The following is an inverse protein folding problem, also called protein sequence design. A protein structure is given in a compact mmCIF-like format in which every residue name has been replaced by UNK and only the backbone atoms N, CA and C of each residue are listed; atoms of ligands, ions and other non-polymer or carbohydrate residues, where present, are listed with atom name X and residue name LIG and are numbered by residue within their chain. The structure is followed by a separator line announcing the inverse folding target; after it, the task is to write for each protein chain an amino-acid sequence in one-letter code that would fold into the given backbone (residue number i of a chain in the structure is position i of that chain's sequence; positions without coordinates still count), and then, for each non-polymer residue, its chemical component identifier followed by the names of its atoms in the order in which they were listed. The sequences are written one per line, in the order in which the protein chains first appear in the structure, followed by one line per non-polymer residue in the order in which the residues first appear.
data_IF_188823531240
#
_entry.id   IF_188823531240
#
_cell.length_a   1.000
_cell.length_b   1.000
_cell.length_c   1.000
_cell.angle_alpha   90.00
_cell.angle_beta   90.00
_cell.angle_gamma   90.00
#
_symmetry.space_group_name_H-M   'P 1'
#
loop_
_entity.id
_entity.type
_entity.pdbx_description
1 polymer ?
#
# COMPACT_ATOMS: atom_id res chain seq x y z
N UNK A 1 -6.60 15.29 3.16
CA UNK A 1 -7.11 13.13 2.12
C UNK A 1 -7.04 12.36 3.69
N UNK A 2 -8.09 11.74 3.42
CA UNK A 2 -8.04 10.35 4.31
C UNK A 2 -6.92 9.40 4.17
N UNK A 3 -6.09 9.48 3.09
CA UNK A 3 -4.58 9.06 3.06
C UNK A 3 -3.78 9.86 2.32
N UNK A 4 -2.60 9.71 3.01
CA UNK A 4 -1.43 10.03 2.27
C UNK A 4 -0.98 9.35 1.07
N UNK A 5 -0.26 10.80 0.45
CA UNK A 5 0.59 9.83 -0.96
C UNK A 5 1.58 8.52 -1.14
N UNK A 6 2.03 8.31 -0.09
CA UNK A 6 2.97 7.19 0.44
C UNK A 6 2.60 6.60 0.69
N UNK A 7 1.53 6.38 1.89
CA UNK A 7 -0.10 5.44 1.93
C UNK A 7 -0.48 4.66 0.48
N UNK A 8 -0.73 5.70 -0.11
CA UNK A 8 -1.55 4.85 -1.46
C UNK A 8 -0.32 4.17 -2.51
N UNK A 9 0.95 4.98 -2.46
CA UNK A 9 2.17 4.03 -3.20
C UNK A 9 2.20 2.70 -2.79
N UNK A 10 2.56 2.85 -1.13
CA UNK A 10 2.70 1.08 -0.72
C UNK A 10 1.61 0.14 -0.83
N UNK A 11 0.03 1.05 -0.81
CA UNK A 11 -0.95 -0.26 -1.14
C UNK A 11 -0.94 -0.39 -2.46
N UNK A 12 -0.56 0.47 -3.30
CA UNK A 12 -0.31 0.39 -4.80
C UNK A 12 0.65 -0.79 -5.21
N UNK A 13 1.83 -1.11 -4.35
CA UNK A 13 3.11 -1.37 -5.10
C UNK A 13 3.25 -2.60 -4.14
N UNK A 14 3.31 -2.16 -2.53
CA UNK A 14 4.00 -3.53 -1.51
C UNK A 14 2.25 -4.61 -1.07
N UNK A 15 1.52 -3.73 -1.06
CA UNK A 15 0.23 -4.45 -0.38
C UNK A 15 -0.31 -5.04 -1.77
N UNK A 16 -0.42 -4.90 -2.98
CA UNK A 16 -1.00 -5.75 -4.08
C UNK A 16 -0.18 -6.79 -3.85
N UNK A 17 1.47 -6.36 -4.04
CA UNK A 17 2.35 -7.97 -3.89
C UNK A 17 2.03 -9.11 -2.93
N UNK A 18 1.75 -8.32 -1.80
CA UNK A 18 1.71 -9.41 -0.86
C UNK A 18 0.51 -10.13 -0.93
N UNK A 19 -0.93 -9.10 -1.55
CA UNK A 19 -2.35 -10.11 -1.93
C UNK A 19 -2.06 -11.51 -2.83
N UNK A 20 -0.53 -10.73 -4.01
CA UNK A 20 -0.82 -11.29 -4.88
C UNK A 20 0.10 -12.96 -3.93
N UNK A 21 1.16 -12.92 -3.73
CA UNK A 21 1.87 -13.58 -3.38
C UNK A 21 1.07 -14.89 -2.48
N UNK A 22 0.50 -14.11 -1.78
CA UNK A 22 -0.72 -15.22 -1.06
C UNK A 22 -1.53 -15.91 -1.53
N UNK A 23 -2.31 -15.20 -2.57
CA UNK A 23 -3.18 -16.18 -3.50
C UNK A 23 -2.49 -16.78 -4.11
N UNK A 24 -1.52 -16.51 -4.66
CA UNK A 24 -0.18 -17.56 -5.80
C UNK A 24 -0.35 -19.16 -4.53
N UNK A 25 0.17 -18.47 -3.42
CA UNK A 25 0.69 -19.85 -2.64
C UNK A 25 -0.52 -19.94 -1.80
N UNK A 26 -2.07 -19.68 -1.96
CA UNK A 26 -3.36 -20.17 -1.39
C UNK A 26 -3.47 -21.12 -2.22
N UNK A 27 -3.29 -21.09 -3.60
CA UNK A 27 -3.97 -21.62 -4.42
C UNK A 27 -3.11 -23.55 -5.10
N UNK A 28 -2.00 -22.86 -4.75
CA UNK A 28 -1.15 -23.84 -5.10
C UNK A 28 -0.53 -24.62 -3.90
N UNK A 29 -0.77 -24.07 -2.56
CA UNK A 29 -0.46 -24.86 -1.35
C UNK A 29 -2.03 -25.38 -0.43
N UNK A 30 -2.67 -24.70 -0.36
CA UNK A 30 -3.78 -24.94 0.04
C UNK A 30 -5.08 -25.98 -0.46
N UNK A 31 -4.70 -26.26 -1.93
CA UNK A 31 -5.10 -27.09 -2.87
C UNK A 31 -4.33 -28.80 -2.45
N UNK A 32 -3.13 -28.56 -2.99
CA UNK A 32 -1.94 -29.24 -2.96
C UNK A 32 -1.86 -30.00 -2.05
N UNK A 33 -1.54 -29.51 -0.38
CA UNK A 33 -1.56 -29.98 0.50
C UNK A 33 -2.68 -30.79 0.86
N UNK A 34 -3.73 -30.72 1.26
CA UNK A 34 -4.99 -31.53 1.66
C UNK A 34 -5.07 -32.26 0.96
N UNK A 35 -4.97 -32.55 -0.76
CA UNK A 35 -5.39 -33.74 -1.70
C UNK A 35 -4.09 -34.56 -1.24
N UNK A 36 -2.93 -34.05 -1.03
CA UNK A 36 -1.30 -34.61 -1.29
C UNK A 36 -1.62 -35.80 0.53
N UNK A 37 -2.08 -35.12 1.38
CA UNK A 37 -2.46 -35.36 2.65
C UNK A 37 -3.56 -36.67 2.70
N UNK A 38 -4.46 -36.13 2.21
CA UNK A 38 -5.63 -37.35 2.46
C UNK A 38 -5.50 -38.03 1.40
N UNK A 39 -4.90 -38.09 0.15
CA UNK A 39 -4.49 -39.45 -0.60
C UNK A 39 -3.93 -40.39 -0.11
N UNK A 40 -2.47 -39.57 0.60
CA UNK A 40 -1.46 -40.13 1.18
C UNK A 40 -1.88 -41.31 2.56
N UNK A 41 -3.14 -40.74 2.85
CA UNK A 41 -3.49 -41.31 4.43
C UNK A 41 -4.42 -42.12 3.77
N UNK A 42 -5.38 -42.29 2.75
CA UNK A 42 -6.37 -43.10 1.67
C UNK A 42 -4.91 -44.51 1.55
N UNK A 43 -4.37 -44.55 0.92
CA UNK A 43 -3.25 -45.05 0.32
C UNK A 43 -2.69 -45.94 1.55
N UNK A 44 -2.38 -45.55 2.66
CA UNK A 44 -1.67 -46.14 3.88
C UNK A 44 -3.06 -47.04 4.58
N UNK A 45 -3.95 -46.46 4.58
CA UNK A 45 -4.85 -47.26 5.21
C UNK A 45 -5.36 -48.30 4.41
N UNK A 46 -5.38 -48.10 2.93
CA UNK A 46 -5.57 -48.87 2.32
C UNK A 46 -4.65 -50.53 2.17
N UNK A 47 -3.58 -50.22 2.68
CA UNK A 47 -2.49 -51.62 2.74
C UNK A 47 -2.47 -51.96 3.95
N UNK A 48 -3.13 -51.86 4.81
CA UNK A 48 -3.86 -52.38 6.36
C UNK A 48 -2.31 -52.97 6.93
N UNK A 49 -0.97 -52.66 6.48
CA UNK A 49 0.15 -53.30 7.03
C UNK A 49 0.47 -53.14 8.51
N UNK A 50 -0.85 -52.79 9.42
CA UNK A 50 -0.69 -52.62 11.10
C UNK A 50 0.62 -51.54 10.95
N UNK A 51 1.20 -50.75 10.17
CA UNK A 51 1.95 -49.69 10.51
C UNK A 51 1.56 -48.11 10.82
N UNK A 52 0.21 -47.99 10.59
CA UNK A 52 -0.60 -47.07 10.66
C UNK A 52 -0.35 -45.96 11.86
N UNK A 53 0.54 -46.56 12.98
CA UNK A 53 0.29 -46.18 14.19
C UNK A 53 1.46 -45.05 14.43
N UNK A 54 2.67 -45.55 13.36
CA UNK A 54 3.70 -44.89 12.67
C UNK A 54 3.27 -43.05 12.30
N UNK A 55 2.64 -43.25 11.66
CA UNK A 55 2.64 -42.02 10.76
C UNK A 55 1.63 -40.85 11.62
N UNK A 56 0.81 -41.31 13.08
CA UNK A 56 0.52 -40.41 13.85
C UNK A 56 1.81 -39.91 14.54
N UNK A 57 2.70 -41.10 15.19
CA UNK A 57 3.92 -40.68 16.40
C UNK A 57 5.06 -39.34 14.97
N UNK A 58 4.56 -39.47 13.46
CA UNK A 58 5.05 -38.61 13.02
C UNK A 58 4.41 -37.05 12.68
N UNK A 59 3.17 -37.38 13.23
CA UNK A 59 2.40 -35.79 12.83
C UNK A 59 2.72 -35.52 14.39
N UNK A 60 2.57 -36.14 15.68
CA UNK A 60 2.80 -35.86 16.72
C UNK A 60 4.15 -35.37 16.97
N UNK A 61 5.35 -35.89 16.83
CA UNK A 61 6.81 -35.50 16.66
C UNK A 61 7.30 -34.15 15.45
N UNK A 62 6.54 -34.00 14.56
CA UNK A 62 6.44 -33.15 13.52
C UNK A 62 5.60 -31.87 14.56
N UNK A 63 4.45 -32.34 14.99
CA UNK A 63 3.68 -30.98 15.46
C UNK A 63 4.37 -30.41 16.90
N UNK A 64 4.51 -31.31 17.56
CA UNK A 64 5.93 -30.87 18.61
C UNK A 64 6.70 -29.89 18.51
N UNK A 65 7.72 -30.05 17.51
CA UNK A 65 8.49 -29.30 16.97
C UNK A 65 8.38 -28.45 16.53
N UNK A 66 7.25 -28.17 15.75
CA UNK A 66 6.60 -26.92 15.18
C UNK A 66 6.13 -25.59 16.54
N UNK A 67 5.48 -26.50 16.94
CA UNK A 67 4.70 -26.15 18.18
C UNK A 67 5.67 -25.44 19.49
N UNK A 68 7.19 -26.37 19.73
CA UNK A 68 7.65 -25.95 20.23
C UNK A 68 8.42 -24.37 19.34
N UNK A 69 9.03 -24.95 18.63
CA UNK A 69 9.93 -23.58 18.01
C UNK A 69 8.99 -22.45 17.98
N UNK A 70 7.72 -22.43 17.73
CA UNK A 70 6.33 -21.50 17.00
C UNK A 70 6.40 -20.96 18.71
N UNK A 71 6.05 -21.58 19.70
CA UNK A 71 6.09 -20.68 21.10
C UNK A 71 7.47 -20.41 21.31
N UNK A 72 8.39 -20.28 21.19
CA UNK A 72 9.45 -20.01 21.09
C UNK A 72 10.33 -18.60 20.76
N UNK A 73 9.07 -18.36 19.20
CA UNK A 73 9.98 -17.71 18.36
C UNK A 73 8.74 -16.45 18.36
N UNK A 74 7.48 -16.99 18.46
CA UNK A 74 6.65 -15.74 18.35
C UNK A 74 6.40 -14.90 19.41
N UNK A 75 6.46 -14.88 20.49
CA UNK A 75 6.95 -13.82 21.71
C UNK A 75 8.01 -12.91 21.28
N UNK A 76 9.07 -13.10 20.59
CA UNK A 76 10.14 -12.63 19.90
C UNK A 76 10.30 -12.01 18.98
N UNK A 77 9.43 -12.08 18.23
CA UNK A 77 9.09 -11.48 16.60
C UNK A 77 8.02 -10.45 17.07
N UNK A 78 7.04 -10.68 18.09
CA UNK A 78 6.24 -9.42 18.65
C UNK A 78 7.10 -8.25 19.23
N UNK A 79 8.74 -9.02 19.89
CA UNK A 79 9.35 -7.49 20.67
C UNK A 79 10.20 -7.14 19.52
N UNK A 80 10.70 -7.85 18.47
CA UNK A 80 11.83 -7.51 17.24
C UNK A 80 11.20 -6.32 16.66
N UNK A 81 9.92 -6.18 15.90
CA UNK A 81 8.97 -5.45 15.77
C UNK A 81 9.24 -3.89 16.69
N UNK A 82 8.98 -3.83 17.81
CA UNK A 82 9.37 -2.88 18.78
C UNK A 82 10.69 -2.54 18.75
N UNK A 83 11.81 -3.16 18.63
CA UNK A 83 13.04 -2.67 18.22
C UNK A 83 13.36 -1.92 17.18
N UNK A 84 12.72 -3.04 16.27
CA UNK A 84 12.95 -2.04 14.37
C UNK A 84 12.54 -0.78 15.07
N UNK A 85 11.11 -0.71 15.25
CA UNK A 85 10.67 1.22 15.40
C UNK A 85 11.43 1.55 16.15
N UNK A 86 12.45 0.85 17.48
CA UNK A 86 12.98 2.18 18.19
C UNK A 86 14.19 2.59 17.62
N UNK A 87 15.14 1.79 16.96
CA UNK A 87 16.38 1.61 15.96
C UNK A 87 16.01 2.55 14.75
N UNK A 88 14.77 2.70 14.26
CA UNK A 88 14.20 3.76 13.04
C UNK A 88 13.77 5.22 13.97
N UNK A 89 13.43 4.85 15.26
CA UNK A 89 12.96 6.29 15.81
C UNK A 89 14.26 7.00 16.17
N UNK A 90 15.75 6.32 16.88
CA UNK A 90 16.76 6.63 17.06
C UNK A 90 17.20 7.41 15.68
N UNK A 91 17.44 6.12 14.90
CA UNK A 91 18.18 6.80 13.34
C UNK A 91 17.33 8.29 13.01
N UNK A 92 16.12 8.46 12.85
CA UNK A 92 15.45 9.64 12.41
C UNK A 92 15.75 10.59 13.48
N UNK A 93 15.65 10.93 14.52
CA UNK A 93 15.93 11.57 15.78
C UNK A 93 17.15 12.29 15.08
N UNK A 94 18.50 11.02 14.77
CA UNK A 94 19.78 11.92 14.61
C UNK A 94 19.78 12.60 13.62
N UNK A 95 19.22 12.01 11.99
CA UNK A 95 19.24 12.21 11.34
C UNK A 95 18.93 14.07 11.05
N UNK A 96 17.68 14.20 11.34
CA UNK A 96 17.01 15.28 12.30
C UNK A 96 17.67 16.43 13.01
N UNK A 97 18.37 15.54 14.14
CA UNK A 97 18.93 16.32 14.54
C UNK A 97 20.47 16.79 14.34
N UNK A 98 21.25 16.32 13.17
CA UNK A 98 22.53 16.34 12.81
C UNK A 98 23.20 17.52 13.12
N UNK A 99 22.56 18.87 13.22
CA UNK A 99 22.81 20.05 13.23
C UNK A 99 23.20 20.50 14.94
N UNK A 100 21.88 20.32 15.78
CA UNK A 100 22.32 20.54 17.07
C UNK A 100 23.08 19.46 17.94
N UNK A 101 23.25 18.43 17.39
CA UNK A 101 24.25 16.86 17.76
C UNK A 101 25.65 17.47 17.50
N UNK A 102 25.80 18.23 16.76
CA UNK A 102 27.13 18.57 16.16
C UNK A 102 27.55 19.68 17.48
N UNK A 103 26.59 20.79 16.84
CA UNK A 103 26.98 22.11 17.70
C UNK A 103 26.83 21.35 19.23
N UNK A 104 26.46 20.45 20.05
CA UNK A 104 26.51 20.34 21.46
C UNK A 104 27.53 19.13 21.76
N UNK A 105 28.24 18.94 20.50
CA UNK A 105 29.52 17.98 20.47
C UNK A 105 29.29 16.65 21.44
N UNK A 106 27.41 16.47 21.13
CA UNK A 106 26.97 15.07 21.45
C UNK A 106 27.26 13.89 20.72
N UNK A 107 27.80 13.77 19.80
CA UNK A 107 27.89 12.63 18.49
C UNK A 107 28.14 11.49 19.12
N UNK A 108 28.67 11.21 20.41
CA UNK A 108 29.23 10.08 21.26
C UNK A 108 28.20 9.59 22.21
N UNK A 109 27.21 10.02 22.62
CA UNK A 109 25.98 9.89 23.37
C UNK A 109 25.37 9.37 22.56
N UNK A 110 24.88 9.89 20.90
CA UNK A 110 24.16 9.55 20.31
C UNK A 110 24.40 8.45 19.52
N UNK A 111 25.75 7.96 19.42
CA UNK A 111 26.43 7.01 19.17
C UNK A 111 25.75 6.29 19.77
N UNK A 112 26.26 6.03 21.37
CA UNK A 112 26.12 4.89 22.27
C UNK A 112 24.21 4.44 22.22
N UNK A 113 23.24 5.73 22.05
CA UNK A 113 22.26 4.99 22.51
C UNK A 113 21.64 4.69 20.88
N UNK A 114 22.18 4.82 19.77
CA UNK A 114 21.87 3.87 18.59
C UNK A 114 22.70 2.53 18.76
N UNK A 115 24.09 2.48 19.38
CA UNK A 115 24.26 1.04 19.40
C UNK A 115 23.35 -0.13 20.54
N UNK A 116 22.97 0.84 21.32
CA UNK A 116 22.34 -0.25 22.33
C UNK A 116 21.02 -0.36 21.54
N UNK A 117 20.12 0.65 20.56
CA UNK A 117 19.05 0.50 19.99
C UNK A 117 19.21 -0.72 19.06
N UNK A 118 20.24 -0.89 18.69
CA UNK A 118 20.63 -1.90 17.24
C UNK A 118 21.10 -2.99 18.23
N UNK A 119 21.89 -3.59 19.39
CA UNK A 119 22.39 -4.35 19.90
C UNK A 119 20.68 -4.96 20.27
N UNK A 120 19.79 -4.59 20.91
CA UNK A 120 18.63 -5.39 22.04
C UNK A 120 18.00 -6.22 20.42
N UNK A 121 18.24 -4.92 19.31
CA UNK A 121 17.49 -5.53 18.53
C UNK A 121 17.88 -6.78 17.89
N UNK A 122 20.03 -6.82 17.35
CA UNK A 122 20.41 -7.52 17.27
C UNK A 122 20.21 -9.31 18.14
N UNK A 123 20.40 -9.28 19.13
CA UNK A 123 20.55 -10.08 19.95
C UNK A 123 18.55 -10.53 19.91
N UNK A 124 17.83 -10.12 19.84
CA UNK A 124 16.51 -10.47 19.68
C UNK A 124 16.54 -10.95 18.47
N UNK A 125 17.14 -10.66 16.88
CA UNK A 125 16.90 -11.49 15.71
C UNK A 125 17.89 -12.54 15.61
N UNK A 126 19.36 -12.46 16.23
CA UNK A 126 20.08 -13.75 16.64
C UNK A 126 19.21 -14.82 17.35
N UNK A 127 18.96 -14.71 18.26
CA UNK A 127 17.88 -15.42 18.96
C UNK A 127 16.99 -16.50 18.05
N UNK A 128 16.38 -15.19 17.70
CA UNK A 128 14.91 -16.17 16.44
C UNK A 128 15.40 -16.94 15.16
N UNK A 129 16.49 -15.98 14.59
CA UNK A 129 17.07 -16.94 13.43
C UNK A 129 18.13 -17.74 13.89
N UNK A 130 18.55 -18.38 14.80
CA UNK A 130 18.80 -19.43 15.50
C UNK A 130 18.12 -20.50 15.62
N UNK A 131 17.08 -20.34 16.17
CA UNK A 131 15.95 -20.99 16.31
C UNK A 131 15.23 -21.34 15.51
N UNK A 132 14.90 -20.70 14.49
CA UNK A 132 14.14 -20.86 13.31
C UNK A 132 15.37 -21.60 12.19
N UNK A 133 16.63 -21.53 12.07
CA UNK A 133 17.98 -22.33 11.06
C UNK A 133 17.90 -23.73 12.16
N UNK A 134 17.37 -23.93 13.36
CA UNK A 134 17.06 -25.19 13.81
C UNK A 134 16.26 -26.17 13.12
N UNK A 135 14.99 -25.51 13.00
CA UNK A 135 13.87 -26.19 12.35
C UNK A 135 14.20 -27.15 11.42
N UNK A 136 15.09 -27.04 10.27
CA UNK A 136 15.20 -28.20 8.71
C UNK A 136 16.33 -29.02 9.78
N UNK A 137 17.16 -28.79 10.27
CA UNK A 137 17.85 -30.65 11.00
C UNK A 137 16.99 -30.76 11.97
N UNK A 138 15.80 -30.63 12.79
CA UNK A 138 15.42 -30.97 13.52
C UNK A 138 13.96 -31.77 12.84
N UNK A 139 13.66 -31.08 11.59
CA UNK A 139 12.41 -31.97 10.87
C UNK A 139 13.11 -33.04 10.25
N UNK A 140 14.23 -32.80 9.70
CA UNK A 140 15.12 -34.02 9.28
C UNK A 140 15.71 -34.80 10.00
N UNK A 141 15.99 -34.53 11.33
CA UNK A 141 16.39 -35.71 12.73
C UNK A 141 14.62 -36.71 12.90
N UNK A 142 13.59 -35.92 12.88
CA UNK A 142 12.62 -36.39 13.15
C UNK A 142 12.26 -37.27 11.82
N UNK A 143 12.18 -36.93 10.73
CA UNK A 143 12.16 -37.54 9.71
C UNK A 143 12.80 -39.15 9.55
N UNK A 144 14.27 -38.95 9.67
CA UNK A 144 14.83 -39.91 9.86
C UNK A 144 14.68 -40.92 10.93
N UNK A 145 14.05 -40.60 11.98
CA UNK A 145 13.90 -41.20 13.02
C UNK A 145 12.95 -42.11 12.54
N UNK A 146 11.58 -41.42 12.31
CA UNK A 146 10.58 -42.25 11.82
C UNK A 146 10.81 -43.15 10.56
N UNK A 147 11.77 -42.76 9.79
CA UNK A 147 11.98 -43.73 8.93
C UNK A 147 12.94 -44.98 9.29
N UNK A 148 13.30 -45.11 10.04
CA UNK A 148 14.37 -46.05 10.78
C UNK A 148 13.16 -46.59 11.43
N UNK A 149 12.08 -46.02 12.22
CA UNK A 149 11.22 -46.79 12.97
C UNK A 149 9.89 -47.66 11.96
N UNK A 150 9.65 -47.18 11.20
CA UNK A 150 9.15 -47.70 9.68
C UNK A 150 9.84 -49.37 9.23
N UNK A 151 11.28 -48.93 9.34
CA UNK A 151 12.08 -49.87 8.73
C UNK A 151 12.44 -51.08 9.94
N UNK A 152 12.67 -50.84 10.82
CA UNK A 152 12.64 -51.67 12.41
C UNK A 152 10.97 -52.38 12.52
N UNK A 153 9.78 -51.50 12.38
CA UNK A 153 8.69 -52.45 12.66
C UNK A 153 8.63 -52.80 11.19
N UNK A 154 8.97 -52.66 9.93
CA UNK A 154 8.30 -53.09 8.73
C UNK A 154 8.99 -54.78 8.42
N UNK A 155 10.33 -54.46 8.96
CA UNK A 155 10.91 -55.56 8.67
C UNK A 155 10.16 -56.76 9.54
N UNK A 156 9.61 -56.83 10.63
CA UNK A 156 8.95 -57.66 11.09
C UNK A 156 7.83 -58.13 10.55
N UNK A 157 7.40 -57.54 9.66
CA UNK A 157 6.12 -57.96 8.99
C UNK A 157 6.38 -58.25 7.63
N UNK A 158 7.86 -57.92 7.13
CA UNK A 158 8.17 -58.63 5.88
C UNK A 158 8.90 -60.46 6.31
N UNK A 159 9.45 -60.67 7.38
CA UNK A 159 9.95 -61.37 7.91
C UNK A 159 9.02 -62.69 8.12
N UNK A 160 7.65 -62.36 8.75
CA UNK A 160 6.07 -62.84 9.07
C UNK A 160 5.74 -63.00 7.82
N UNK A 161 5.97 -62.68 6.49
CA UNK A 161 4.70 -62.87 5.23
C UNK A 161 3.62 -62.20 5.16
N UNK A 162 3.63 -60.90 6.05
CA UNK A 162 2.14 -59.91 6.24
C UNK A 162 2.22 -58.85 4.88
N UNK A 163 3.64 -58.08 4.44
CA UNK A 163 4.05 -57.16 4.02
C UNK A 163 4.93 -57.82 3.12
N UNK A 164 5.29 -57.18 1.79
CA UNK A 164 5.85 -57.10 0.76
C UNK A 164 6.89 -55.58 1.58
N UNK A 165 8.39 -55.89 0.34
CA UNK A 165 9.04 -54.93 0.95
C UNK A 165 9.17 -53.67 0.21
N UNK A 166 8.30 -53.58 -0.96
CA UNK A 166 7.81 -52.86 -1.67
C UNK A 166 6.40 -52.29 -1.16
N UNK A 167 5.90 -52.60 -0.07
CA UNK A 167 4.81 -52.05 0.74
C UNK A 167 5.50 -51.06 1.73
N UNK A 168 6.57 -51.71 2.58
CA UNK A 168 7.57 -50.83 3.18
C UNK A 168 8.05 -49.49 2.59
N UNK A 169 8.45 -49.46 1.65
CA UNK A 169 9.09 -48.08 0.67
C UNK A 169 8.16 -47.30 0.55
N UNK A 170 6.70 -48.29 -0.21
CA UNK A 170 5.12 -47.03 -0.66
C UNK A 170 4.94 -46.35 1.14
N UNK A 171 5.15 -46.77 1.75
CA UNK A 171 4.77 -46.64 3.54
C UNK A 171 5.49 -45.02 3.77
N UNK A 172 7.09 -45.75 3.66
CA UNK A 172 8.09 -44.58 3.78
C UNK A 172 7.91 -43.10 3.03
N UNK A 173 7.70 -43.16 1.61
CA UNK A 173 6.98 -42.34 0.62
C UNK A 173 5.95 -41.23 1.42
N UNK A 174 4.96 -42.21 1.18
CA UNK A 174 3.11 -41.68 1.75
C UNK A 174 3.64 -40.71 3.00
N UNK A 175 4.51 -41.26 3.99
CA UNK A 175 4.74 -40.83 5.68
C UNK A 175 5.45 -39.24 5.26
N UNK A 176 6.29 -39.39 3.90
CA UNK A 176 7.31 -38.17 3.87
C UNK A 176 6.09 -37.35 3.48
N UNK A 177 5.13 -37.36 2.34
CA UNK A 177 4.37 -36.80 1.66
C UNK A 177 3.16 -35.57 2.88
N UNK A 178 2.68 -36.71 4.10
CA UNK A 178 1.66 -36.51 5.04
C UNK A 178 2.36 -35.55 5.87
N UNK A 179 3.74 -35.46 6.03
CA UNK A 179 4.97 -34.66 6.76
C UNK A 179 4.63 -33.05 6.44
N UNK A 180 5.04 -33.43 5.04
CA UNK A 180 4.75 -32.26 4.26
C UNK A 180 3.96 -31.44 3.77
N UNK A 181 2.76 -32.09 3.71
CA UNK A 181 1.65 -31.88 3.44
C UNK A 181 1.16 -31.04 5.15
N UNK A 182 1.72 -31.51 6.07
CA UNK A 182 0.97 -30.47 7.76
C UNK A 182 1.92 -29.69 7.32
N UNK A 183 3.37 -29.30 6.66
CA UNK A 183 4.59 -28.26 7.17
C UNK A 183 3.93 -27.78 6.52
N UNK A 184 3.66 -27.64 5.07
CA UNK A 184 2.57 -26.63 3.75
C UNK A 184 1.45 -25.78 4.94
N UNK A 185 0.78 -26.73 5.18
CA UNK A 185 -0.50 -25.78 6.06
C UNK A 185 -0.03 -25.40 7.29
N UNK A 186 0.71 -25.53 7.96
CA UNK A 186 1.48 -24.62 9.02
C UNK A 186 1.98 -23.18 8.68
N UNK A 187 3.14 -23.23 7.08
CA UNK A 187 3.55 -21.96 6.74
C UNK A 187 2.56 -20.73 5.91
N UNK A 188 0.97 -21.39 5.72
CA UNK A 188 -0.35 -20.73 4.98
C UNK A 188 -0.40 -20.31 6.47
N UNK A 189 -0.76 -21.32 7.09
CA UNK A 189 -1.52 -20.45 8.68
C UNK A 189 -0.97 -19.09 9.08
N UNK A 190 0.65 -19.13 9.10
CA UNK A 190 1.27 -17.90 9.01
C UNK A 190 1.23 -16.81 8.35
N UNK A 191 0.70 -17.31 7.18
CA UNK A 191 0.98 -16.07 5.76
C UNK A 191 -0.38 -15.01 5.62
N UNK A 192 -1.24 -16.53 5.52
CA UNK A 192 -2.56 -15.81 6.02
C UNK A 192 -3.12 -14.19 6.55
N UNK A 193 -3.26 -14.11 7.79
CA UNK A 193 -3.38 -13.04 8.16
C UNK A 193 -2.42 -11.93 7.77
N UNK A 194 -1.45 -12.06 7.52
CA UNK A 194 -0.37 -10.76 6.48
C UNK A 194 -1.17 -10.09 5.17
N UNK A 195 -1.88 -11.10 4.52
CA UNK A 195 -2.39 -10.90 2.94
C UNK A 195 -3.97 -10.32 3.77
N UNK A 196 -4.61 -11.04 4.81
CA UNK A 196 -5.94 -10.20 5.14
C UNK A 196 -5.46 -8.65 5.60
N UNK A 197 -4.60 -8.11 6.25
CA UNK A 197 -4.49 -7.04 6.49
C UNK A 197 -4.24 -6.05 5.27
N UNK A 198 -3.32 -6.92 4.49
CA UNK A 198 -3.18 -6.14 2.96
C UNK A 198 -4.38 -5.82 1.77
N UNK A 199 -5.38 -6.75 1.96
CA UNK A 199 -6.47 -6.45 1.56
C UNK A 199 -7.03 -5.54 2.11
N UNK A 200 -7.65 -5.47 3.67
CA UNK A 200 -8.23 -4.53 4.46
C UNK A 200 -7.75 -3.12 3.72
N UNK A 201 -6.46 -3.02 3.59
CA UNK A 201 -6.03 -1.84 3.11
C UNK A 201 -6.31 -1.15 1.96
N UNK A 202 -6.46 -2.29 1.30
CA UNK A 202 -6.36 -2.14 -0.57
C UNK A 202 -8.45 -1.91 -0.35
N UNK A 203 -9.02 -2.60 0.41
CA UNK A 203 -10.74 -2.26 -0.02
C UNK A 203 -10.47 -1.28 0.75
N UNK A 204 -10.23 -0.39 1.46
CA UNK A 204 -10.43 0.65 2.10
C UNK A 204 -10.12 1.72 1.06
N UNK A 205 -8.97 1.77 0.45
CA UNK A 205 -9.02 2.86 -0.61
C UNK A 205 -10.13 2.63 -1.65
N UNK A 206 -10.21 1.30 -2.32
CA UNK A 206 -11.47 1.00 -3.27
C UNK A 206 -12.80 1.40 -2.52
N UNK A 207 -13.19 1.65 -1.40
CA UNK A 207 -14.29 1.54 -0.86
C UNK A 207 -14.20 3.09 -0.26
N UNK A 208 -13.43 3.78 -0.82
CA UNK A 208 -13.57 5.19 -0.21
C UNK A 208 -13.86 6.41 -1.23
N UNK A 209 -15.56 6.54 -0.83
CA UNK A 209 -15.68 7.71 -2.32
C UNK A 209 -15.70 9.01 -2.04
N UNK A 210 -15.38 9.08 -3.36
CA UNK A 210 -14.71 10.86 -3.76
C UNK A 210 -15.83 11.68 -2.98
N UNK A 211 -15.65 12.60 -2.13
CA UNK A 211 -16.52 14.00 -1.83
C UNK A 211 -17.06 14.80 -2.56
N UNK A 212 -16.74 15.14 -3.89
CA UNK A 212 -17.19 15.60 -4.89
C UNK A 212 -17.85 14.20 -5.61
N UNK A 213 -18.98 14.69 -5.89
CA UNK A 213 -19.66 13.32 -6.94
C UNK A 213 -20.40 14.50 -7.68
N UNK A 214 -20.49 14.36 -9.27
CA UNK A 214 -21.47 14.45 -10.17
C UNK A 214 -22.86 14.91 -9.82
N UNK A 215 -23.49 15.78 -10.20
CA UNK A 215 -25.19 16.10 -10.04
C UNK A 215 -25.85 15.20 -10.23
N UNK A 216 -26.96 14.19 -10.22
CA UNK A 216 -27.82 14.01 -10.17
C UNK A 216 -28.58 14.33 -11.06
N UNK A 217 -28.74 15.71 -10.86
CA UNK A 217 -29.38 16.10 -11.79
C UNK A 217 -28.83 17.75 -12.58
N UNK A 218 -27.98 16.96 -13.45
CA UNK A 218 -27.33 18.50 -13.50
C UNK A 218 -27.72 19.50 -14.19
N UNK A 219 -27.48 20.66 -14.03
CA UNK A 219 -28.20 21.93 -15.10
C UNK A 219 -27.36 22.66 -15.44
N UNK A 220 -27.70 23.36 -16.84
CA UNK A 220 -26.46 24.12 -17.82
C UNK A 220 -27.15 25.65 -17.64
N UNK A 221 -26.21 26.27 -17.72
CA UNK A 221 -26.40 27.81 -17.63
C UNK A 221 -27.82 28.11 -19.10
N UNK A 222 -28.51 28.82 -18.65
CA UNK A 222 -29.65 28.84 -19.95
C UNK A 222 -29.02 29.96 -20.81
N UNK A 223 -29.44 29.61 -22.20
CA UNK A 223 -28.54 30.41 -23.41
C UNK A 223 -28.61 31.98 -23.08
N UNK A 224 -29.25 32.61 -22.22
CA UNK A 224 -29.70 34.15 -21.86
C UNK A 224 -28.86 34.36 -20.81
N UNK A 225 -28.32 33.42 -20.26
CA UNK A 225 -27.66 33.76 -19.05
C UNK A 225 -26.38 34.56 -19.36
N UNK A 226 -26.16 35.44 -18.07
CA UNK A 226 -24.54 35.95 -18.83
C UNK A 226 -23.32 35.33 -18.86
N UNK A 227 -22.55 35.11 -19.56
CA UNK A 227 -21.59 34.45 -19.89
C UNK A 227 -20.78 35.51 -19.15
N UNK A 228 -19.51 34.14 -17.88
CA UNK A 228 -18.69 34.67 -16.84
C UNK A 228 -19.07 35.27 -15.82
N UNK A 229 -20.12 35.03 -15.72
CA UNK A 229 -20.78 35.63 -14.23
C UNK A 229 -20.22 35.10 -12.90
N UNK A 230 -19.81 35.63 -11.93
CA UNK A 230 -19.29 34.78 -10.67
C UNK A 230 -19.89 35.04 -9.49
N UNK A 231 -20.46 34.50 -8.53
CA UNK A 231 -21.23 34.90 -7.80
C UNK A 231 -20.83 34.29 -6.29
N UNK A 232 -20.75 34.68 -5.24
CA UNK A 232 -20.44 34.08 -4.02
C UNK A 232 -21.47 34.57 -3.44
N UNK A 233 -22.51 33.84 -2.56
CA UNK A 233 -23.66 34.08 -1.78
C UNK A 233 -23.68 33.39 -0.21
N UNK A 234 -23.65 34.73 0.64
CA UNK A 234 -23.50 34.02 1.71
C UNK A 234 -21.86 32.78 2.60
N UNK A 235 -21.24 32.65 1.42
CA UNK A 235 -20.22 31.31 1.52
C UNK A 235 -19.31 30.81 2.49
N UNK A 236 -19.34 30.07 3.29
CA UNK A 236 -18.46 29.34 4.02
C UNK A 236 -18.23 28.49 4.25
N UNK A 237 -16.75 28.27 4.45
CA UNK A 237 -16.48 26.82 4.14
C UNK A 237 -14.79 26.55 5.51
N UNK A 238 -15.33 24.75 5.74
CA UNK A 238 -14.72 24.38 6.65
C UNK A 238 -13.81 23.16 6.14
N UNK A 239 -12.42 22.74 6.07
CA UNK A 239 -12.12 21.65 5.93
C UNK A 239 -12.62 20.32 6.51
N UNK A 240 -12.46 19.36 6.41
CA UNK A 240 -13.06 18.15 7.22
C UNK A 240 -12.32 17.81 8.79
N UNK A 241 -11.40 18.45 8.82
CA UNK A 241 -10.83 18.32 10.15
C UNK A 241 -9.97 19.43 10.69
N UNK A 242 -10.57 20.54 10.49
CA UNK A 242 -10.73 21.77 11.18
C UNK A 242 -11.49 21.96 12.12
N UNK A 243 -11.81 22.96 13.14
CA UNK A 243 -12.63 23.21 14.44
C UNK A 243 -13.03 24.70 13.85
N UNK A 244 -12.88 25.58 12.96
CA UNK A 244 -13.59 26.00 12.92
C UNK A 244 -13.44 26.70 11.16
N UNK A 245 -14.21 27.83 11.06
CA UNK A 245 -14.49 27.97 9.22
C UNK A 245 -13.05 28.85 8.89
N UNK A 246 -12.48 28.00 7.64
CA UNK A 246 -11.74 29.41 7.12
C UNK A 246 -12.13 30.39 6.21
N UNK A 247 -13.37 30.21 5.80
CA UNK A 247 -13.86 30.96 5.44
C UNK A 247 -15.45 31.11 5.64
N UNK A 248 -15.82 32.50 6.16
CA UNK A 248 -16.91 32.77 6.78
C UNK A 248 -17.93 34.05 6.25
N UNK A 249 -19.44 33.35 5.78
CA UNK A 249 -20.10 34.20 5.11
C UNK A 249 -19.65 35.41 4.01
N UNK A 250 -18.73 34.94 3.29
CA UNK A 250 -18.54 36.15 2.04
C UNK A 250 -19.42 36.14 1.32
N UNK A 251 -19.30 37.50 0.48
CA UNK A 251 -20.16 37.42 -0.44
C UNK A 251 -19.94 38.75 -1.49
N UNK A 252 -19.94 38.39 -3.12
CA UNK A 252 -19.74 39.16 -3.45
C UNK A 252 -19.84 38.47 -5.81
N UNK A 253 -19.94 39.35 -6.29
CA UNK A 253 -20.13 39.03 -7.85
C UNK A 253 -18.97 40.31 -8.10
N UNK A 254 -18.91 39.16 -9.43
CA UNK A 254 -17.52 39.53 -10.20
C UNK A 254 -18.33 39.25 -11.78
N UNK A 255 -18.75 40.12 -12.67
CA UNK A 255 -19.12 40.19 -13.80
C UNK A 255 -17.90 39.98 -15.02
N UNK A 256 -18.46 39.45 -16.29
CA UNK A 256 -17.72 39.41 -17.70
C UNK A 256 -16.87 40.81 -17.73
N UNK A 257 -15.87 40.37 -18.06
CA UNK A 257 -14.69 41.55 -18.24
C UNK A 257 -14.33 42.20 -16.60
N UNK A 258 -14.49 41.46 -15.66
CA UNK A 258 -14.21 42.41 -14.32
C UNK A 258 -13.03 41.43 -13.49
N UNK A 259 -12.17 42.32 -13.26
CA UNK A 259 -10.81 41.41 -12.32
C UNK A 259 -11.27 42.01 -10.45
N UNK A 260 -11.34 40.92 -10.06
CA UNK A 260 -11.49 40.87 -8.48
C UNK A 260 -10.16 40.74 -8.22
N UNK A 261 -9.70 41.50 -6.99
CA UNK A 261 -8.44 41.29 -6.29
C UNK A 261 -8.82 40.84 -5.24
N UNK A 262 -7.92 39.39 -4.59
CA UNK A 262 -7.88 38.86 -3.12
C UNK A 262 -6.79 39.35 -2.07
N UNK A 263 -6.92 40.72 -1.52
CA UNK A 263 -5.65 40.56 -0.46
C UNK A 263 -6.10 39.91 0.67
N UNK A 264 -4.94 39.59 1.67
CA UNK A 264 -4.58 39.73 3.16
C UNK A 264 -3.64 38.73 3.48
N UNK A 265 -3.36 38.55 4.59
CA UNK A 265 -2.38 37.64 5.65
C UNK A 265 -1.97 36.33 5.19
N UNK A 266 -1.12 35.93 5.22
CA UNK A 266 -0.83 34.60 4.92
C UNK A 266 -1.73 33.52 5.99
N UNK A 267 -2.47 32.45 4.89
CA UNK A 267 -3.30 31.67 5.90
C UNK A 267 -4.93 32.15 6.36
N UNK A 268 -5.28 33.54 5.84
CA UNK A 268 -6.51 33.96 5.38
C UNK A 268 -7.54 33.19 4.55
N UNK A 269 -6.98 32.35 4.03
CA UNK A 269 -7.99 31.44 3.23
C UNK A 269 -8.55 31.91 1.77
N UNK A 270 -7.36 32.63 1.13
CA UNK A 270 -7.49 32.91 -0.30
C UNK A 270 -7.27 31.81 -0.88
N UNK A 271 -6.32 30.77 -1.25
CA UNK A 271 -6.34 30.00 -1.97
C UNK A 271 -7.65 29.34 -1.84
N UNK A 272 -7.72 28.72 -0.58
CA UNK A 272 -9.39 28.08 -0.41
C UNK A 272 -10.43 28.55 -1.11
N UNK A 273 -10.51 29.99 -0.71
CA UNK A 273 -11.79 30.81 -1.76
C UNK A 273 -11.52 30.22 -3.40
N UNK A 274 -10.28 30.91 -3.79
CA UNK A 274 -10.40 30.26 -5.23
C UNK A 274 -10.24 28.78 -5.71
N UNK A 275 -10.20 28.46 -4.99
CA UNK A 275 -10.47 26.55 -5.23
C UNK A 275 -11.40 26.35 -4.80
N UNK A 276 -12.37 26.75 -4.40
CA UNK A 276 -14.12 26.53 -4.32
C UNK A 276 -14.53 26.86 -5.64
N UNK A 277 -14.07 27.82 -6.37
CA UNK A 277 -14.65 28.07 -7.77
C UNK A 277 -14.88 26.89 -8.80
N UNK A 278 -13.58 25.75 -8.95
CA UNK A 278 -13.58 24.92 -9.68
C UNK A 278 -14.22 23.63 -9.05
N UNK A 279 -14.68 23.94 -7.84
CA UNK A 279 -15.25 22.95 -6.66
C UNK A 279 -14.07 21.94 -6.61
N UNK A 280 -12.97 22.58 -6.42
CA UNK A 280 -12.14 21.02 -5.88
C UNK A 280 -12.70 21.17 -4.26
N UNK A 281 -13.19 21.72 -3.77
CA UNK A 281 -14.17 21.65 -2.28
C UNK A 281 -15.72 21.81 -2.07
N UNK A 282 -16.76 21.29 -1.71
CA UNK A 282 -18.02 22.12 -1.73
C UNK A 282 -17.93 22.99 -0.51
N UNK A 283 -18.61 23.86 -0.62
CA UNK A 283 -19.21 24.95 0.21
C UNK A 283 -19.79 24.16 1.81
N UNK A 284 -19.37 24.58 3.19
CA UNK A 284 -19.92 24.40 4.46
C UNK A 284 -21.54 24.73 4.38
N UNK A 285 -21.68 25.74 3.86
CA UNK A 285 -22.95 26.93 3.86
C UNK A 285 -22.39 28.17 2.70
N UNK A 286 -24.10 28.38 1.88
CA UNK A 286 -24.11 29.40 1.24
C UNK A 286 -23.79 28.51 -0.31
N UNK A 287 -23.48 29.56 -1.29
CA UNK A 287 -23.08 28.61 -2.63
C UNK A 287 -22.40 29.68 -3.24
N UNK A 288 -21.75 28.90 -4.54
CA UNK A 288 -20.75 29.47 -5.75
C UNK A 288 -21.88 29.09 -6.38
N UNK A 289 -22.06 30.84 -7.76
CA UNK A 289 -23.16 30.30 -8.83
C UNK A 289 -21.84 30.63 -9.45
N UNK A 290 -21.83 29.89 -10.85
CA UNK A 290 -21.32 30.37 -12.31
C UNK A 290 -22.28 30.30 -13.22
N UNK A 291 -22.73 31.74 -13.84
CA UNK A 291 -23.52 31.84 -14.59
C UNK A 291 -24.67 31.94 -14.37
N UNK A 292 -25.16 31.76 -12.97
CA UNK A 292 -26.53 31.40 -11.96
C UNK A 292 -26.89 30.22 -12.02
N UNK A 293 -25.68 29.57 -12.29
CA UNK A 293 -25.90 28.08 -11.96
C UNK A 293 -25.08 27.42 -10.78
N UNK A 294 -25.58 27.11 -9.44
CA UNK A 294 -24.64 26.71 -8.58
C UNK A 294 -23.54 25.71 -8.96
N UNK A 295 -22.39 26.12 -8.79
CA UNK A 295 -21.85 24.80 -9.24
C UNK A 295 -21.56 23.60 -8.79
N UNK A 296 -22.62 23.35 -7.59
CA UNK A 296 -22.95 21.82 -7.13
C UNK A 296 -23.94 21.43 -8.20
N UNK A 297 -24.39 21.86 -8.90
CA UNK A 297 -25.42 21.78 -10.16
C UNK A 297 -25.22 21.57 -11.27
N UNK A 298 -23.82 22.18 -11.55
CA UNK A 298 -22.51 21.85 -13.15
C UNK A 298 -22.63 20.73 -13.62
N UNK A 299 -22.52 19.89 -14.00
CA UNK A 299 -21.32 18.84 -14.49
C UNK A 299 -20.00 19.36 -14.43
N UNK A 300 -18.76 18.13 -13.73
CA UNK A 300 -17.38 19.07 -13.65
C UNK A 300 -17.01 19.10 -14.54
N UNK A 301 -16.98 18.42 -15.48
CA UNK A 301 -16.63 18.99 -16.61
C UNK A 301 -16.72 19.83 -17.46
N UNK A 302 -18.19 19.89 -17.55
CA UNK A 302 -18.36 21.75 -18.46
C UNK A 302 -17.87 22.84 -17.07
N UNK A 303 -18.11 22.85 -15.73
CA UNK A 303 -17.41 23.75 -14.99
C UNK A 303 -16.10 23.79 -14.99
N UNK A 304 -15.28 22.69 -15.42
CA UNK A 304 -13.90 22.90 -15.44
C UNK A 304 -13.43 23.46 -16.67
N UNK A 305 -14.70 22.68 -17.84
CA UNK A 305 -13.71 23.55 -18.85
C UNK A 305 -13.66 24.83 -18.79
N UNK A 306 -15.25 25.85 -18.29
CA UNK A 306 -15.20 27.41 -18.30
C UNK A 306 -14.27 27.83 -17.33
N UNK A 307 -13.70 27.58 -16.22
CA UNK A 307 -12.68 27.95 -15.22
C UNK A 307 -11.44 27.32 -16.01
N UNK A 308 -10.85 28.19 -16.00
CA UNK A 308 -8.57 28.13 -15.71
C UNK A 308 -8.67 28.65 -14.38
N UNK A 309 -7.55 27.59 -14.01
CA UNK A 309 -6.96 27.38 -12.88
C UNK A 309 -5.40 27.66 -12.60
N UNK A 310 -5.18 28.57 -11.85
CA UNK A 310 -3.98 28.47 -11.99
C UNK A 310 -3.11 28.09 -10.68
N UNK A 311 -2.62 27.05 -10.66
CA UNK A 311 -2.30 26.85 -8.87
C UNK A 311 -0.91 27.57 -8.52
N UNK A 312 -0.76 27.79 -6.91
CA UNK A 312 0.35 28.57 -6.72
C UNK A 312 1.79 28.09 -6.83
N UNK A 313 1.61 26.34 -6.80
CA UNK A 313 2.53 25.82 -6.94
C UNK A 313 2.38 24.74 -8.26
N UNK A 314 3.18 25.01 -9.66
CA UNK A 314 3.13 24.59 -10.78
C UNK A 314 3.56 23.51 -10.62
N UNK A 315 2.65 22.48 -11.16
CA UNK A 315 3.22 20.79 -11.68
C UNK A 315 3.63 20.11 -12.90
N UNK A 316 4.62 20.13 -13.18
CA UNK A 316 5.08 19.24 -14.55
C UNK A 316 4.88 17.57 -14.33
N UNK A 317 4.42 17.39 -15.13
CA UNK A 317 4.15 15.70 -15.58
C UNK A 317 5.51 14.96 -16.23
N UNK A 318 6.06 14.21 -15.98
CA UNK A 318 6.68 13.53 -16.88
C UNK A 318 6.37 13.04 -18.41
N UNK A 319 7.11 13.44 -19.31
CA UNK A 319 6.68 13.71 -21.20
C UNK A 319 7.70 14.91 -21.42
N UNK A 320 6.85 15.27 -22.40
CA UNK A 320 7.62 16.36 -23.30
C UNK A 320 7.01 17.76 -22.72
N UNK A 321 7.99 18.98 -23.34
CA UNK A 321 6.98 20.31 -23.42
C UNK A 321 5.62 20.81 -23.79
N UNK A 322 5.40 20.14 -24.75
CA UNK A 322 4.40 20.48 -25.45
C UNK A 322 3.27 19.31 -25.30
N UNK A 323 3.74 17.96 -24.41
CA UNK A 323 2.71 17.12 -24.01
C UNK A 323 2.24 18.04 -22.53
N UNK A 324 2.83 18.47 -21.73
CA UNK A 324 2.71 19.55 -20.43
C UNK A 324 2.08 20.42 -20.82
N UNK A 325 1.97 21.42 -22.52
CA UNK A 325 1.43 22.56 -22.18
C UNK A 325 0.17 22.07 -22.79
N UNK A 326 -0.42 21.06 -24.02
CA UNK A 326 -1.10 20.29 -24.18
C UNK A 326 -1.73 19.71 -23.04
N UNK A 327 -2.08 19.54 -22.06
CA UNK A 327 -2.48 18.79 -20.97
C UNK A 327 -3.96 19.08 -20.70
N UNK A 328 -4.61 20.01 -21.20
CA UNK A 328 -6.13 20.22 -21.10
C UNK A 328 -6.87 19.88 -22.62
N UNK A 329 -5.55 18.82 -23.19
CA UNK A 329 -6.81 17.69 -23.95
C UNK A 329 -6.29 17.79 -25.37
N UNK A 330 -6.55 16.51 -25.88
CA UNK A 330 -6.31 16.62 -27.76
C UNK A 330 -7.11 17.74 -28.24
N UNK A 331 -7.94 18.40 -27.97
CA UNK A 331 -8.65 19.58 -28.42
C UNK A 331 -7.48 20.81 -28.34
N UNK A 332 -6.41 20.90 -28.38
CA UNK A 332 -5.40 22.08 -27.96
C UNK A 332 -4.45 22.01 -29.24
N UNK A 333 -4.99 23.01 -30.40
CA UNK A 333 -3.92 23.11 -31.41
C UNK A 333 -2.41 23.46 -30.88
N UNK A 334 -1.85 23.36 -31.72
CA UNK A 334 -0.17 24.16 -31.86
C UNK A 334 -0.47 25.61 -31.99
N UNK A 335 -0.93 26.63 -32.39
CA UNK A 335 -1.26 27.20 -32.81
C UNK A 335 -1.69 27.77 -31.23
N UNK A 336 -2.65 26.97 -30.32
CA UNK A 336 -3.20 27.59 -29.06
C UNK A 336 -2.05 28.00 -28.15
N UNK A 337 -1.59 26.27 -28.34
CA UNK A 337 -0.17 26.02 -27.38
C UNK A 337 0.80 27.33 -27.85
N UNK A 338 1.35 27.72 -28.56
CA UNK A 338 2.66 28.15 -29.12
C UNK A 338 2.04 29.68 -28.41
N UNK A 339 0.53 30.28 -28.85
CA UNK A 339 0.13 31.96 -28.31
C UNK A 339 0.27 31.80 -26.63
N UNK A 340 -0.16 30.60 -26.22
CA UNK A 340 -0.05 30.25 -24.72
C UNK A 340 0.64 30.16 -23.92
N UNK A 341 2.48 30.16 -24.41
CA UNK A 341 3.95 29.85 -23.86
C UNK A 341 4.27 31.50 -24.53
N UNK A 342 3.73 32.28 -25.68
CA UNK A 342 4.02 33.77 -25.51
C UNK A 342 3.41 34.51 -24.78
N UNK A 343 2.39 34.44 -24.68
CA UNK A 343 1.68 35.32 -23.22
C UNK A 343 1.99 34.86 -22.49
N UNK A 344 2.98 33.42 -21.95
CA UNK A 344 3.31 33.10 -20.81
C UNK A 344 5.06 34.03 -20.85
N UNK A 345 5.02 34.64 -21.94
CA UNK A 345 6.98 34.52 -22.08
C UNK A 345 7.88 33.63 -21.96
N UNK A 346 7.09 32.28 -22.26
CA UNK A 346 8.42 30.71 -22.37
C UNK A 346 8.67 31.06 -23.80
N UNK A 347 8.18 31.37 -24.53
CA UNK A 347 8.61 30.49 -26.12
C UNK A 347 10.07 30.72 -26.06
N UNK A 348 10.94 31.93 -25.95
CA UNK A 348 12.40 31.99 -25.89
C UNK A 348 13.02 30.77 -25.10
N UNK A 349 12.75 30.52 -23.86
CA UNK A 349 13.21 29.86 -22.90
C UNK A 349 13.13 28.62 -23.34
N UNK A 350 11.76 28.29 -24.07
CA UNK A 350 11.39 26.60 -24.98
C UNK A 350 12.49 26.10 -26.22
N UNK A 351 12.38 27.50 -27.13
CA UNK A 351 13.43 27.01 -28.41
C UNK A 351 14.63 27.16 -28.26
N UNK A 352 15.24 27.68 -26.58
CA UNK A 352 16.66 27.35 -26.31
C UNK A 352 16.95 26.35 -25.72
N UNK A 353 16.00 25.43 -25.67
CA UNK A 353 16.31 23.98 -25.13
C UNK A 353 16.71 23.31 -25.99
N UNK A 354 17.53 22.33 -25.75
CA UNK A 354 17.70 21.04 -26.96
C UNK A 354 16.33 20.35 -26.85
N UNK A 355 15.97 20.33 -27.92
CA UNK A 355 14.62 19.28 -28.48
C UNK A 355 13.45 20.66 -28.68
N UNK A 356 13.99 21.42 -27.77
CA UNK A 356 12.87 22.72 -27.97
C UNK A 356 11.06 22.35 -27.25
N UNK A 357 10.29 22.07 -28.10
CA UNK A 357 9.07 21.91 -27.77
C UNK A 357 8.68 20.02 -27.11
N UNK A 358 9.75 19.78 -28.08
CA UNK A 358 10.02 17.71 -27.78
C UNK A 358 10.89 17.67 -26.76
N UNK A 359 11.37 18.75 -26.10
CA UNK A 359 12.28 18.40 -24.59
C UNK A 359 11.43 18.00 -23.80
N UNK A 360 12.40 16.66 -23.01
CA UNK A 360 12.43 15.85 -22.66
C UNK A 360 11.56 16.71 -20.99
N UNK A 361 10.97 16.17 -19.59
CA UNK A 361 10.94 16.87 -18.83
C UNK A 361 10.94 16.26 -17.60
N UNK A 362 11.10 15.70 -16.54
CA UNK A 362 11.60 14.79 -15.98
C UNK A 362 10.24 15.03 -14.93
N UNK A 363 9.20 14.06 -13.58
CA UNK A 363 8.46 14.30 -12.98
C UNK A 363 9.02 15.45 -12.23
N UNK A 364 8.21 16.30 -11.82
CA UNK A 364 8.40 17.64 -11.12
C UNK A 364 9.21 19.03 -11.41
N UNK A 365 9.45 18.51 -12.49
CA UNK A 365 10.48 19.64 -13.47
C UNK A 365 11.81 19.68 -13.51
N UNK A 366 12.60 19.25 -13.12
CA UNK A 366 14.10 18.57 -13.00
C UNK A 366 14.47 18.16 -14.47
#
# INVERSE_FOLDING_TARGET
GKFSQASLITRCTNDIQQIQMATTLFIRMVLMAPIMGVVAIMRVLATHTGLEWTIGVAVIAVSAVVGVLMGLTMPKFKRMQKYVDRVNLVAREMLDGVMPIRAFGRQKHELERFDDASHDLMNTQLFTNRAMSFMMPLMMFVMNCVTVLIVWAGSHGVNDGVMQVGDMMAFISYTMQIVMAFMILTMVSVMLPRAEVAAERVEDVLATETSIKEPTHPKLPAASAPHGELAFHNVSFQYPDAREDVIGGVSFTVHAGETLGIIGSTGSGKSTLVQLIPRLYDVTSGKVTLDGVDVRDLPLSELRRRVGYVPQQGMLFSGTVESNLKFAGDTVSDDDMRRAADIAQATEFIEQREGAWDSEISQGGS
#
